data_IF_011123619565
#
_entry.id   IF_011123619565
#
_cell.length_a   1.000
_cell.length_b   1.000
_cell.length_c   1.000
_cell.angle_alpha   90.00
_cell.angle_beta   90.00
_cell.angle_gamma   90.00
#
_symmetry.space_group_name_H-M   'P 1'
#
loop_
_entity.id
_entity.type
_entity.pdbx_description
1 polymer ?
2 polymer ?
3 polymer ?
4 water ?
#
loop_
_entity_poly.entity_id
_entity_poly.type
_entity_poly.pdbx_seq_one_letter_code
_entity_poly.pdbx_strand_id
2 'polydeoxyribonucleotide' '(DC)(DC)(DC)(DT)(DA)(DA)(DG)(DC)(DG)(DG)(DC)(DA)(DA)(DT)(DC)(DC)' ?
3 'polydeoxyribonucleotide' '(DG)(DG)(DG)(DA)(DT)(DT)(DG)(DC)(DC)(DG)(DC)(DT)(DT)(DA)(DG)(DG)' ?
#
# COMPACT_ATOMS: atom_id res chain seq x y z
N UNK A 8 -6.11 -18.04 2.62
CA UNK A 8 -6.29 -19.49 2.64
C UNK A 8 -7.73 -19.92 2.47
N UNK A 9 -8.41 -20.14 3.60
CA UNK A 9 -9.77 -20.65 3.55
C UNK A 9 -10.75 -19.55 3.28
N UNK A 10 -10.65 -19.02 2.07
CA UNK A 10 -11.52 -17.96 1.60
C UNK A 10 -12.19 -18.40 0.33
N UNK A 11 -13.45 -18.04 0.18
CA UNK A 11 -14.18 -18.41 -0.99
C UNK A 11 -14.78 -17.18 -1.62
N UNK A 12 -14.86 -17.20 -2.93
CA UNK A 12 -15.48 -16.10 -3.66
C UNK A 12 -16.90 -16.48 -4.06
N UNK A 13 -17.85 -15.63 -3.73
CA UNK A 13 -19.25 -15.89 -4.06
C UNK A 13 -19.69 -15.02 -5.23
N UNK A 14 -20.35 -15.64 -6.20
CA UNK A 14 -20.83 -14.95 -7.40
C UNK A 14 -21.84 -13.87 -7.03
N UNK A 15 -21.84 -12.75 -7.77
CA UNK A 15 -22.71 -11.59 -7.50
C UNK A 15 -24.21 -11.95 -7.47
N UNK A 16 -24.59 -13.01 -8.18
CA UNK A 16 -26.00 -13.40 -8.22
C UNK A 16 -26.40 -14.21 -6.99
N UNK A 17 -25.50 -15.04 -6.50
CA UNK A 17 -25.75 -15.76 -5.25
C UNK A 17 -25.75 -14.79 -4.08
N UNK A 18 -25.02 -13.70 -4.22
CA UNK A 18 -24.96 -12.66 -3.21
C UNK A 18 -26.28 -11.88 -3.19
N UNK A 19 -26.81 -11.62 -4.38
CA UNK A 19 -28.08 -10.92 -4.50
C UNK A 19 -29.19 -11.72 -3.83
N UNK A 20 -29.21 -13.02 -4.12
CA UNK A 20 -30.19 -13.93 -3.55
C UNK A 20 -30.09 -14.00 -2.03
N UNK A 21 -28.86 -14.12 -1.53
CA UNK A 21 -28.60 -14.23 -0.09
C UNK A 21 -29.01 -12.98 0.68
N UNK A 22 -28.60 -11.82 0.17
CA UNK A 22 -28.81 -10.56 0.89
C UNK A 22 -30.23 -10.03 0.72
N UNK A 23 -31.02 -10.67 -0.13
CA UNK A 23 -32.40 -10.27 -0.32
C UNK A 23 -33.26 -10.68 0.86
N UNK A 24 -32.87 -11.76 1.52
CA UNK A 24 -33.64 -12.31 2.64
C UNK A 24 -33.64 -11.33 3.82
N UNK A 25 -34.64 -11.48 4.68
CA UNK A 25 -34.71 -10.71 5.91
C UNK A 25 -34.01 -11.48 7.03
N UNK A 26 -33.56 -10.78 8.06
CA UNK A 26 -32.78 -11.42 9.13
C UNK A 26 -33.54 -11.42 10.45
N UNK A 27 -33.58 -12.59 11.09
CA UNK A 27 -34.12 -12.71 12.44
C UNK A 27 -33.33 -11.84 13.40
N UNK A 28 -32.01 -11.89 13.28
CA UNK A 28 -31.13 -11.09 14.13
C UNK A 28 -30.24 -10.18 13.30
N UNK A 29 -30.00 -8.97 13.78
CA UNK A 29 -29.11 -8.04 13.11
C UNK A 29 -28.47 -7.06 14.09
N UNK A 30 -27.21 -6.72 13.86
CA UNK A 30 -26.47 -5.83 14.75
C UNK A 30 -25.60 -4.88 13.95
N UNK A 31 -25.53 -3.63 14.43
CA UNK A 31 -24.69 -2.63 13.80
C UNK A 31 -23.43 -2.41 14.64
N UNK A 32 -22.34 -3.04 14.24
CA UNK A 32 -21.10 -3.00 15.01
C UNK A 32 -20.22 -1.82 14.61
N UNK A 33 -19.96 -0.91 15.56
CA UNK A 33 -19.13 0.27 15.35
C UNK A 33 -17.73 -0.07 14.86
N UNK A 34 -17.25 0.67 13.87
CA UNK A 34 -15.87 0.61 13.45
C UNK A 34 -15.06 1.60 14.27
N UNK A 35 -14.51 1.12 15.39
CA UNK A 35 -13.84 1.98 16.34
C UNK A 35 -12.53 2.53 15.79
N UNK A 36 -12.15 3.72 16.27
CA UNK A 36 -10.91 4.35 15.84
C UNK A 36 -9.89 4.34 16.97
N UNK A 37 -10.02 3.36 17.86
CA UNK A 37 -9.05 3.14 18.93
C UNK A 37 -7.67 2.87 18.33
N UNK A 38 -6.62 3.27 19.04
CA UNK A 38 -5.30 3.39 18.42
C UNK A 38 -4.36 2.20 18.61
N UNK A 39 -4.65 1.34 19.57
CA UNK A 39 -3.86 0.14 19.80
C UNK A 39 -4.69 -1.13 19.81
N UNK A 40 -5.89 -1.04 19.24
CA UNK A 40 -6.85 -2.13 19.26
C UNK A 40 -7.82 -2.01 18.11
N UNK A 41 -8.70 -3.00 17.97
CA UNK A 41 -9.70 -2.96 16.92
C UNK A 41 -9.05 -2.94 15.55
N UNK A 42 -9.39 -1.93 14.77
CA UNK A 42 -8.84 -1.76 13.45
C UNK A 42 -7.35 -1.43 13.43
N UNK A 43 -6.84 -0.88 14.53
CA UNK A 43 -5.47 -0.40 14.62
C UNK A 43 -4.59 -1.25 15.52
N UNK A 44 -4.77 -2.56 15.46
CA UNK A 44 -3.95 -3.49 16.21
C UNK A 44 -2.47 -3.35 15.82
N UNK A 45 -2.25 -2.93 14.59
CA UNK A 45 -0.91 -2.72 14.04
C UNK A 45 -0.07 -1.75 14.88
N UNK A 46 -0.72 -0.79 15.52
CA UNK A 46 -0.02 0.26 16.27
C UNK A 46 0.11 -0.03 17.76
N UNK A 47 -0.26 -1.24 18.18
CA UNK A 47 -0.13 -1.62 19.57
C UNK A 47 1.18 -2.34 19.80
N UNK A 48 1.43 -2.75 21.03
CA UNK A 48 2.57 -3.60 21.33
C UNK A 48 2.56 -4.85 20.48
N UNK A 49 3.74 -5.29 20.05
CA UNK A 49 3.85 -6.54 19.33
C UNK A 49 3.74 -7.70 20.32
N UNK A 50 4.02 -8.90 19.82
CA UNK A 50 4.05 -10.07 20.68
C UNK A 50 5.46 -10.28 21.22
N UNK A 51 5.59 -10.17 22.54
CA UNK A 51 6.89 -10.27 23.19
C UNK A 51 7.00 -11.58 23.97
N UNK A 52 8.12 -12.29 23.81
CA UNK A 52 8.33 -13.52 24.57
C UNK A 52 9.01 -13.25 25.91
N UNK A 53 9.33 -14.32 26.64
CA UNK A 53 9.91 -14.18 27.97
C UNK A 53 11.30 -13.57 27.94
N UNK A 54 12.02 -13.80 26.84
CA UNK A 54 13.37 -13.25 26.70
C UNK A 54 13.32 -11.81 26.18
N UNK A 55 12.11 -11.27 26.10
CA UNK A 55 11.90 -9.88 25.74
C UNK A 55 11.95 -9.59 24.25
N UNK A 56 12.10 -10.63 23.43
CA UNK A 56 12.10 -10.44 21.98
C UNK A 56 10.69 -10.24 21.46
N UNK A 57 10.49 -9.17 20.72
CA UNK A 57 9.14 -8.77 20.31
C UNK A 57 8.91 -9.00 18.81
N UNK A 58 7.64 -9.19 18.46
CA UNK A 58 7.25 -9.43 17.08
C UNK A 58 6.12 -8.50 16.68
N UNK A 59 6.40 -7.57 15.76
CA UNK A 59 5.43 -6.57 15.30
C UNK A 59 4.13 -7.20 14.82
N UNK A 60 3.01 -6.56 15.14
CA UNK A 60 1.72 -6.99 14.60
C UNK A 60 1.76 -6.82 13.08
N UNK A 61 1.17 -7.79 12.35
CA UNK A 61 1.00 -7.61 10.91
C UNK A 61 0.08 -6.42 10.62
N UNK A 62 0.15 -5.89 9.42
CA UNK A 62 -0.65 -4.73 9.05
C UNK A 62 -2.14 -5.06 9.05
N UNK A 63 -2.47 -6.26 8.59
CA UNK A 63 -3.87 -6.65 8.43
C UNK A 63 -4.44 -7.39 9.66
N UNK A 64 -3.71 -7.39 10.76
CA UNK A 64 -4.25 -7.99 11.98
C UNK A 64 -5.26 -7.04 12.61
N UNK A 65 -6.51 -7.46 12.67
CA UNK A 65 -7.55 -6.62 13.26
C UNK A 65 -8.46 -7.41 14.19
N UNK A 66 -9.34 -6.67 14.85
CA UNK A 66 -10.38 -7.26 15.67
C UNK A 66 -11.55 -6.29 15.67
N UNK A 67 -12.76 -6.80 15.90
CA UNK A 67 -13.88 -5.94 16.15
C UNK A 67 -14.29 -6.16 17.60
N UNK A 68 -13.92 -5.21 18.46
CA UNK A 68 -14.30 -5.33 19.85
C UNK A 68 -15.74 -4.84 20.00
N UNK A 69 -16.63 -5.76 20.36
CA UNK A 69 -18.05 -5.49 20.41
C UNK A 69 -18.53 -5.29 21.84
N UNK A 70 -19.11 -4.13 22.11
CA UNK A 70 -19.56 -3.79 23.46
C UNK A 70 -20.65 -4.71 23.97
N UNK A 71 -20.70 -4.90 25.28
CA UNK A 71 -21.68 -5.76 25.91
C UNK A 71 -23.10 -5.35 25.59
N UNK A 72 -23.27 -4.09 25.23
CA UNK A 72 -24.55 -3.55 24.87
C UNK A 72 -25.09 -4.30 23.66
N UNK A 73 -24.19 -4.92 22.91
CA UNK A 73 -24.53 -5.64 21.69
C UNK A 73 -24.43 -7.15 21.85
N UNK A 74 -23.34 -7.62 22.43
CA UNK A 74 -23.16 -9.07 22.62
C UNK A 74 -24.21 -9.66 23.56
N UNK A 75 -24.80 -8.84 24.41
CA UNK A 75 -25.81 -9.32 25.34
C UNK A 75 -27.20 -9.35 24.70
N UNK A 76 -27.34 -8.77 23.52
CA UNK A 76 -28.62 -8.77 22.81
C UNK A 76 -29.00 -10.18 22.38
N UNK A 77 -30.30 -10.40 22.17
CA UNK A 77 -30.78 -11.70 21.74
C UNK A 77 -30.21 -12.08 20.37
N UNK A 78 -29.69 -13.29 20.27
CA UNK A 78 -29.27 -13.83 18.99
C UNK A 78 -27.79 -13.69 18.66
N UNK A 79 -27.07 -12.86 19.41
CA UNK A 79 -25.65 -12.65 19.12
C UNK A 79 -24.87 -13.96 19.27
N UNK A 80 -23.95 -14.23 18.35
CA UNK A 80 -23.14 -15.44 18.41
C UNK A 80 -22.04 -15.36 19.46
N UNK A 81 -22.33 -15.77 20.69
CA UNK A 81 -21.32 -15.71 21.73
C UNK A 81 -20.48 -16.98 21.67
N UNK A 82 -19.16 -16.79 21.72
CA UNK A 82 -18.18 -17.87 21.71
C UNK A 82 -18.48 -18.99 20.69
N UNK A 83 -19.01 -18.60 19.53
CA UNK A 83 -19.28 -19.54 18.45
C UNK A 83 -18.30 -19.32 17.31
N UNK A 84 -18.11 -20.36 16.51
CA UNK A 84 -17.52 -20.21 15.19
C UNK A 84 -18.65 -20.16 14.18
N UNK A 85 -18.44 -19.45 13.07
CA UNK A 85 -19.48 -19.30 12.08
C UNK A 85 -18.94 -18.82 10.74
N UNK A 86 -19.70 -19.10 9.68
CA UNK A 86 -19.36 -18.63 8.35
C UNK A 86 -19.85 -17.19 8.16
N UNK A 87 -18.99 -16.35 7.58
CA UNK A 87 -19.36 -14.98 7.24
C UNK A 87 -19.34 -14.79 5.72
N UNK A 88 -20.44 -14.27 5.19
CA UNK A 88 -20.51 -13.94 3.78
C UNK A 88 -20.67 -12.44 3.61
N UNK A 89 -19.66 -11.84 2.98
CA UNK A 89 -19.60 -10.38 2.88
C UNK A 89 -20.46 -9.85 1.73
N UNK A 90 -20.79 -8.57 1.80
CA UNK A 90 -21.64 -7.95 0.79
C UNK A 90 -20.94 -7.85 -0.56
N UNK A 91 -19.61 -7.80 -0.53
CA UNK A 91 -18.84 -7.75 -1.76
C UNK A 91 -18.42 -9.16 -2.20
N UNK A 92 -19.06 -10.16 -1.62
CA UNK A 92 -19.01 -11.51 -2.16
C UNK A 92 -17.90 -12.44 -1.70
N UNK A 93 -17.42 -12.26 -0.48
CA UNK A 93 -16.41 -13.15 0.07
C UNK A 93 -16.96 -14.01 1.18
N UNK A 94 -16.42 -15.22 1.32
CA UNK A 94 -16.83 -16.12 2.39
C UNK A 94 -15.64 -16.66 3.16
N UNK A 95 -15.64 -16.45 4.48
CA UNK A 95 -14.62 -17.02 5.36
C UNK A 95 -15.15 -17.22 6.77
N UNK A 96 -14.40 -17.96 7.57
CA UNK A 96 -14.82 -18.26 8.94
C UNK A 96 -14.43 -17.15 9.92
N UNK A 97 -15.34 -16.84 10.84
CA UNK A 97 -15.04 -15.91 11.92
C UNK A 97 -15.32 -16.54 13.27
N UNK A 98 -14.74 -15.96 14.30
CA UNK A 98 -14.84 -16.52 15.65
C UNK A 98 -14.99 -15.40 16.65
N UNK A 99 -15.92 -15.57 17.59
CA UNK A 99 -16.05 -14.63 18.69
C UNK A 99 -15.34 -15.23 19.91
N UNK A 100 -14.56 -14.40 20.60
CA UNK A 100 -13.72 -14.89 21.69
C UNK A 100 -13.45 -13.81 22.72
N UNK A 101 -12.77 -14.19 23.80
CA UNK A 101 -12.39 -13.25 24.84
C UNK A 101 -13.49 -12.95 25.85
N UNK A 102 -13.16 -12.16 26.87
CA UNK A 102 -14.13 -11.76 27.89
C UNK A 102 -15.35 -11.08 27.29
N UNK A 103 -16.53 -11.43 27.81
CA UNK A 103 -17.81 -10.96 27.30
C UNK A 103 -18.04 -11.34 25.83
N UNK A 104 -17.23 -12.27 25.32
CA UNK A 104 -17.28 -12.66 23.92
C UNK A 104 -17.19 -11.44 22.99
N UNK A 105 -16.39 -10.45 23.40
CA UNK A 105 -16.35 -9.17 22.72
C UNK A 105 -15.55 -9.16 21.41
N UNK A 106 -14.57 -10.03 21.30
CA UNK A 106 -13.63 -9.99 20.18
C UNK A 106 -14.17 -10.67 18.92
N UNK A 107 -14.56 -9.87 17.93
CA UNK A 107 -15.01 -10.40 16.65
C UNK A 107 -13.81 -10.48 15.70
N UNK A 108 -13.44 -11.70 15.33
CA UNK A 108 -12.25 -11.93 14.54
C UNK A 108 -12.49 -12.99 13.47
N UNK A 109 -11.72 -12.94 12.39
CA UNK A 109 -11.70 -14.06 11.45
C UNK A 109 -10.96 -15.21 12.12
N UNK A 110 -11.37 -16.42 11.83
CA UNK A 110 -10.82 -17.59 12.47
C UNK A 110 -9.62 -18.19 11.78
N UNK A 111 -8.61 -18.49 12.58
CA UNK A 111 -7.41 -19.19 12.14
C UNK A 111 -6.39 -18.28 11.51
N UNK A 112 -6.80 -17.07 11.20
CA UNK A 112 -5.95 -16.05 10.68
C UNK A 112 -6.64 -14.74 10.95
N UNK A 113 -6.02 -13.92 11.79
CA UNK A 113 -6.56 -12.59 12.09
C UNK A 113 -6.47 -11.65 10.88
N UNK A 114 -5.58 -11.95 9.95
CA UNK A 114 -5.34 -11.07 8.81
C UNK A 114 -6.47 -11.07 7.78
N UNK A 115 -7.23 -12.17 7.73
CA UNK A 115 -8.29 -12.31 6.72
C UNK A 115 -9.38 -11.25 6.88
N UNK A 116 -9.85 -11.06 8.10
CA UNK A 116 -10.82 -9.99 8.36
C UNK A 116 -10.18 -8.63 8.07
N UNK A 117 -8.89 -8.51 8.35
CA UNK A 117 -8.15 -7.28 8.10
C UNK A 117 -8.01 -6.97 6.62
N UNK A 118 -7.67 -8.00 5.84
CA UNK A 118 -7.55 -7.84 4.40
C UNK A 118 -8.87 -7.42 3.79
N UNK A 119 -9.97 -7.90 4.37
CA UNK A 119 -11.29 -7.51 3.91
C UNK A 119 -11.59 -6.06 4.26
N UNK A 120 -11.48 -5.70 5.54
CA UNK A 120 -11.81 -4.35 5.97
C UNK A 120 -10.83 -3.33 5.42
N UNK A 121 -9.53 -3.56 5.64
CA UNK A 121 -8.51 -2.60 5.23
C UNK A 121 -8.31 -2.57 3.72
N UNK A 122 -8.33 -3.75 3.09
CA UNK A 122 -8.20 -3.84 1.65
C UNK A 122 -9.28 -3.05 0.94
N UNK A 123 -10.45 -2.99 1.59
CA UNK A 123 -11.57 -2.22 1.08
C UNK A 123 -11.30 -0.73 1.24
N UNK A 124 -10.77 -0.33 2.40
CA UNK A 124 -10.41 1.06 2.65
C UNK A 124 -9.29 1.50 1.71
N UNK A 125 -8.36 0.58 1.45
CA UNK A 125 -7.23 0.84 0.55
C UNK A 125 -7.71 1.10 -0.88
N UNK A 126 -8.61 0.25 -1.36
CA UNK A 126 -9.11 0.34 -2.73
C UNK A 126 -9.82 1.66 -3.02
N UNK A 127 -10.57 2.15 -2.03
CA UNK A 127 -11.30 3.40 -2.20
C UNK A 127 -10.42 4.62 -1.96
N UNK A 128 -9.15 4.37 -1.63
CA UNK A 128 -8.18 5.44 -1.46
C UNK A 128 -8.35 6.23 -0.18
N UNK A 129 -8.87 5.58 0.86
CA UNK A 129 -9.06 6.25 2.15
C UNK A 129 -7.93 5.89 3.10
N UNK A 130 -7.21 4.82 2.78
CA UNK A 130 -6.17 4.32 3.67
C UNK A 130 -4.98 3.79 2.87
N UNK A 131 -3.78 4.13 3.33
CA UNK A 131 -2.57 3.56 2.75
C UNK A 131 -1.77 2.79 3.79
N UNK A 132 -0.84 1.97 3.33
CA UNK A 132 -0.05 1.09 4.18
C UNK A 132 0.54 1.79 5.42
N UNK A 133 0.35 1.17 6.58
CA UNK A 133 0.90 1.63 7.85
C UNK A 133 0.33 2.96 8.35
N UNK A 134 -0.89 3.27 7.94
CA UNK A 134 -1.57 4.49 8.38
C UNK A 134 -2.65 4.19 9.42
N UNK A 135 -2.82 5.08 10.38
CA UNK A 135 -3.88 4.94 11.37
C UNK A 135 -5.26 5.16 10.74
N UNK A 136 -6.22 4.32 11.13
CA UNK A 136 -7.60 4.49 10.72
C UNK A 136 -8.30 5.46 11.67
N UNK A 137 -8.67 6.62 11.15
CA UNK A 137 -9.23 7.69 11.97
C UNK A 137 -10.69 7.92 11.65
N UNK A 138 -11.29 8.90 12.31
CA UNK A 138 -12.65 9.31 11.99
C UNK A 138 -12.74 9.76 10.54
N UNK A 139 -11.73 10.51 10.10
CA UNK A 139 -11.71 11.03 8.73
C UNK A 139 -11.51 9.92 7.71
N UNK A 140 -10.83 8.85 8.12
CA UNK A 140 -10.71 7.68 7.25
C UNK A 140 -12.10 7.13 6.96
N UNK A 141 -12.88 6.94 8.02
CA UNK A 141 -14.23 6.40 7.93
C UNK A 141 -15.18 7.40 7.30
N UNK A 142 -14.96 8.69 7.59
CA UNK A 142 -15.81 9.74 7.04
C UNK A 142 -15.61 9.83 5.53
N UNK A 143 -14.38 9.66 5.09
CA UNK A 143 -14.08 9.68 3.67
C UNK A 143 -14.62 8.43 2.97
N UNK A 144 -14.63 7.32 3.71
CA UNK A 144 -15.10 6.05 3.16
C UNK A 144 -16.63 6.06 3.03
N UNK A 145 -17.29 6.64 4.02
CA UNK A 145 -18.74 6.74 4.00
C UNK A 145 -19.42 5.74 4.90
N UNK A 146 -18.67 5.12 5.80
CA UNK A 146 -19.22 4.12 6.70
C UNK A 146 -18.39 3.92 7.95
N UNK A 147 -19.06 3.78 9.09
CA UNK A 147 -18.37 3.61 10.36
C UNK A 147 -19.02 2.50 11.19
N UNK A 148 -19.77 1.63 10.53
CA UNK A 148 -20.40 0.51 11.20
C UNK A 148 -20.37 -0.76 10.36
N UNK A 149 -20.30 -1.91 11.03
CA UNK A 149 -20.43 -3.18 10.34
C UNK A 149 -21.78 -3.78 10.63
N UNK A 150 -22.45 -4.25 9.58
CA UNK A 150 -23.73 -4.91 9.72
C UNK A 150 -23.55 -6.43 9.84
N UNK A 151 -23.87 -6.97 11.00
CA UNK A 151 -23.86 -8.41 11.20
C UNK A 151 -25.29 -8.95 11.21
N UNK A 152 -25.64 -9.73 10.19
CA UNK A 152 -27.01 -10.23 10.01
C UNK A 152 -27.06 -11.74 9.97
N UNK A 153 -28.17 -12.31 10.46
CA UNK A 153 -28.35 -13.75 10.43
C UNK A 153 -28.98 -14.21 9.12
N UNK A 154 -28.80 -15.48 8.80
CA UNK A 154 -29.51 -16.11 7.69
C UNK A 154 -30.29 -17.29 8.26
N UNK A 155 -31.03 -18.00 7.41
CA UNK A 155 -31.79 -19.16 7.89
C UNK A 155 -30.88 -20.33 8.17
N UNK A 156 -29.59 -20.14 7.91
CA UNK A 156 -28.54 -21.05 8.37
C UNK A 156 -27.96 -20.50 9.66
N UNK A 157 -28.12 -21.25 10.76
CA UNK A 157 -27.67 -20.79 12.09
C UNK A 157 -26.18 -20.49 12.16
N UNK A 158 -25.40 -21.08 11.24
CA UNK A 158 -23.95 -20.94 11.28
C UNK A 158 -23.42 -20.07 10.15
N UNK A 159 -24.30 -19.32 9.50
CA UNK A 159 -23.89 -18.40 8.44
C UNK A 159 -24.44 -17.01 8.70
N UNK A 160 -23.56 -16.02 8.78
CA UNK A 160 -23.99 -14.65 8.96
C UNK A 160 -23.59 -13.77 7.78
N UNK A 161 -24.35 -12.69 7.57
CA UNK A 161 -24.01 -11.70 6.56
C UNK A 161 -23.25 -10.56 7.21
N UNK A 162 -22.15 -10.14 6.59
CA UNK A 162 -21.33 -9.06 7.10
C UNK A 162 -21.15 -7.98 6.03
N UNK A 163 -21.55 -6.75 6.36
CA UNK A 163 -21.51 -5.69 5.35
C UNK A 163 -20.67 -4.50 5.81
N UNK A 164 -20.06 -3.83 4.83
CA UNK A 164 -19.26 -2.63 5.06
C UNK A 164 -19.13 -1.85 3.74
N UNK A 165 -20.25 -1.31 3.28
CA UNK A 165 -20.28 -0.54 2.03
C UNK A 165 -19.84 0.89 2.26
N UNK A 166 -19.15 1.45 1.27
CA UNK A 166 -18.69 2.83 1.35
C UNK A 166 -19.39 3.72 0.35
N UNK A 167 -18.69 4.75 -0.12
CA UNK A 167 -19.22 5.67 -1.11
C UNK A 167 -18.68 5.36 -2.50
N UNK B 8 26.32 5.91 0.79
CA UNK B 8 25.65 5.28 1.93
C UNK B 8 24.16 5.10 1.68
N UNK B 9 23.64 3.93 2.05
CA UNK B 9 22.22 3.65 1.93
C UNK B 9 21.87 2.75 0.76
N UNK B 10 22.88 2.34 0.00
CA UNK B 10 22.67 1.50 -1.17
C UNK B 10 23.18 0.08 -0.92
N UNK B 11 22.47 -0.91 -1.45
CA UNK B 11 22.92 -2.30 -1.35
C UNK B 11 22.90 -2.99 -2.70
N UNK B 12 23.70 -4.04 -2.84
CA UNK B 12 23.82 -4.79 -4.08
C UNK B 12 23.04 -6.10 -4.00
N UNK B 13 22.39 -6.47 -5.10
CA UNK B 13 21.63 -7.72 -5.14
C UNK B 13 22.18 -8.64 -6.21
N UNK B 14 22.39 -9.90 -5.85
CA UNK B 14 22.92 -10.91 -6.77
C UNK B 14 22.04 -11.06 -8.02
N UNK B 15 22.69 -11.22 -9.18
CA UNK B 15 21.99 -11.38 -10.47
C UNK B 15 20.97 -12.52 -10.45
N UNK B 16 21.26 -13.58 -9.69
CA UNK B 16 20.35 -14.71 -9.58
C UNK B 16 19.10 -14.32 -8.80
N UNK B 17 19.30 -13.63 -7.68
CA UNK B 17 18.18 -13.14 -6.87
C UNK B 17 17.38 -12.09 -7.63
N UNK B 18 18.06 -11.35 -8.50
CA UNK B 18 17.40 -10.35 -9.32
C UNK B 18 16.48 -11.00 -10.34
N UNK B 19 16.92 -12.12 -10.90
CA UNK B 19 16.16 -12.85 -11.90
C UNK B 19 14.91 -13.47 -11.28
N UNK B 20 15.05 -13.97 -10.06
CA UNK B 20 13.94 -14.59 -9.35
C UNK B 20 12.89 -13.55 -8.97
N UNK B 21 13.33 -12.33 -8.73
CA UNK B 21 12.45 -11.24 -8.33
C UNK B 21 11.76 -10.62 -9.55
N UNK B 22 12.53 -10.46 -10.62
CA UNK B 22 12.01 -9.84 -11.85
C UNK B 22 10.98 -10.73 -12.54
N UNK B 23 11.03 -12.02 -12.26
CA UNK B 23 10.13 -12.99 -12.87
C UNK B 23 8.70 -12.81 -12.38
N UNK B 24 8.55 -12.69 -11.06
CA UNK B 24 7.23 -12.60 -10.42
C UNK B 24 6.38 -11.48 -11.01
N UNK B 25 5.18 -11.84 -11.46
CA UNK B 25 4.27 -10.88 -12.08
C UNK B 25 3.81 -9.82 -11.08
N UNK B 26 3.49 -8.63 -11.60
CA UNK B 26 3.09 -7.51 -10.77
C UNK B 26 1.64 -7.11 -11.05
N UNK B 27 0.92 -6.73 -10.00
CA UNK B 27 -0.42 -6.19 -10.15
C UNK B 27 -0.37 -4.88 -10.93
N UNK B 28 0.63 -4.06 -10.62
CA UNK B 28 0.73 -2.73 -11.20
C UNK B 28 2.01 -2.55 -12.02
N UNK B 29 1.86 -2.03 -13.22
CA UNK B 29 3.00 -1.76 -14.10
C UNK B 29 2.93 -0.35 -14.67
N UNK B 30 3.62 0.58 -14.02
CA UNK B 30 3.66 1.97 -14.49
C UNK B 30 4.86 2.22 -15.39
N UNK B 31 4.62 2.88 -16.51
CA UNK B 31 5.70 3.23 -17.42
C UNK B 31 5.91 4.74 -17.41
N UNK B 32 6.90 5.19 -16.65
CA UNK B 32 7.15 6.62 -16.46
C UNK B 32 8.21 7.15 -17.42
N UNK B 33 7.81 8.06 -18.30
CA UNK B 33 8.70 8.66 -19.31
C UNK B 33 9.88 9.42 -18.71
N UNK B 34 11.03 9.31 -19.35
CA UNK B 34 12.21 10.07 -18.95
C UNK B 34 12.21 11.43 -19.65
N UNK B 35 11.85 12.47 -18.91
CA UNK B 35 11.60 13.77 -19.51
C UNK B 35 12.87 14.50 -19.93
N UNK B 36 12.68 15.41 -20.88
CA UNK B 36 13.77 16.02 -21.64
C UNK B 36 13.94 17.48 -21.20
N UNK B 37 13.10 17.89 -20.25
CA UNK B 37 13.08 19.24 -19.68
C UNK B 37 14.47 19.69 -19.18
N UNK B 38 14.75 20.97 -19.27
CA UNK B 38 16.12 21.46 -19.13
C UNK B 38 16.48 22.05 -17.77
N UNK B 39 15.46 22.32 -16.95
CA UNK B 39 15.64 22.85 -15.60
C UNK B 39 15.06 21.95 -14.49
N UNK B 40 14.58 20.78 -14.87
CA UNK B 40 13.89 19.88 -13.96
C UNK B 40 14.09 18.45 -14.34
N UNK B 41 13.57 17.53 -13.53
CA UNK B 41 13.70 16.11 -13.84
C UNK B 41 15.16 15.70 -13.87
N UNK B 42 15.57 15.15 -14.99
CA UNK B 42 16.94 14.72 -15.19
C UNK B 42 17.95 15.86 -15.25
N UNK B 43 17.49 17.06 -15.62
CA UNK B 43 18.40 18.19 -15.80
C UNK B 43 18.26 19.24 -14.70
N UNK B 44 18.14 18.78 -13.46
CA UNK B 44 18.07 19.68 -12.31
C UNK B 44 19.37 20.45 -12.17
N UNK B 45 20.46 19.84 -12.61
CA UNK B 45 21.80 20.44 -12.57
C UNK B 45 21.85 21.77 -13.33
N UNK B 46 21.02 21.90 -14.35
CA UNK B 46 21.00 23.11 -15.18
C UNK B 46 19.98 24.13 -14.69
N UNK B 47 19.30 23.82 -13.60
CA UNK B 47 18.32 24.73 -13.03
C UNK B 47 18.96 25.69 -12.06
N UNK B 48 18.18 26.62 -11.52
CA UNK B 48 18.66 27.57 -10.53
C UNK B 48 19.04 26.84 -9.25
N UNK B 49 20.14 27.25 -8.65
CA UNK B 49 20.63 26.62 -7.43
C UNK B 49 19.80 26.95 -6.20
N UNK B 50 20.30 26.56 -5.03
CA UNK B 50 19.61 26.83 -3.78
C UNK B 50 20.08 28.14 -3.15
N UNK B 51 19.19 29.13 -3.08
CA UNK B 51 19.51 30.45 -2.55
C UNK B 51 19.16 30.58 -1.08
N UNK B 52 20.00 31.30 -0.34
CA UNK B 52 19.77 31.54 1.07
C UNK B 52 19.14 32.91 1.31
N UNK B 53 19.13 33.35 2.56
CA UNK B 53 18.58 34.66 2.90
C UNK B 53 19.52 35.76 2.42
N UNK B 54 20.81 35.47 2.42
CA UNK B 54 21.83 36.42 1.99
C UNK B 54 21.76 36.73 0.50
N UNK B 55 21.02 35.90 -0.24
CA UNK B 55 20.86 36.11 -1.67
C UNK B 55 21.89 35.35 -2.49
N UNK B 56 22.77 34.63 -1.79
CA UNK B 56 23.75 33.79 -2.45
C UNK B 56 23.16 32.40 -2.71
N UNK B 57 23.52 31.79 -3.83
CA UNK B 57 22.95 30.49 -4.16
C UNK B 57 23.99 29.38 -4.13
N UNK B 58 23.52 28.16 -3.85
CA UNK B 58 24.38 26.97 -3.85
C UNK B 58 24.02 26.10 -5.04
N UNK B 59 24.96 25.95 -5.98
CA UNK B 59 24.74 25.15 -7.19
C UNK B 59 24.38 23.71 -6.88
N UNK B 60 23.41 23.17 -7.61
CA UNK B 60 22.93 21.82 -7.37
C UNK B 60 23.91 20.78 -7.89
N UNK B 61 24.03 19.65 -7.17
CA UNK B 61 24.95 18.56 -7.53
C UNK B 61 24.65 18.03 -8.93
N UNK B 62 25.67 17.48 -9.58
CA UNK B 62 25.53 16.95 -10.94
C UNK B 62 24.60 15.73 -10.97
N UNK B 63 24.53 15.02 -9.85
CA UNK B 63 23.72 13.81 -9.77
C UNK B 63 22.37 14.04 -9.10
N UNK B 64 22.03 15.29 -8.81
CA UNK B 64 20.71 15.57 -8.26
C UNK B 64 19.67 15.50 -9.38
N UNK B 65 18.79 14.52 -9.30
CA UNK B 65 17.71 14.40 -10.26
C UNK B 65 16.37 14.15 -9.58
N UNK B 66 15.32 14.21 -10.37
CA UNK B 66 13.99 13.83 -9.93
C UNK B 66 13.26 13.17 -11.09
N UNK B 67 12.21 12.42 -10.80
CA UNK B 67 11.36 11.88 -11.84
C UNK B 67 9.94 12.39 -11.62
N UNK B 68 9.59 13.47 -12.31
CA UNK B 68 8.26 14.04 -12.19
C UNK B 68 7.25 13.24 -12.98
N UNK B 69 6.25 12.71 -12.28
CA UNK B 69 5.27 11.82 -12.90
C UNK B 69 3.93 12.51 -13.06
N UNK B 70 3.39 12.47 -14.27
CA UNK B 70 2.10 13.08 -14.56
C UNK B 70 0.99 12.44 -13.73
N UNK B 71 -0.09 13.18 -13.52
CA UNK B 71 -1.24 12.70 -12.76
C UNK B 71 -1.87 11.48 -13.43
N UNK B 72 -1.62 11.34 -14.74
CA UNK B 72 -2.11 10.19 -15.49
C UNK B 72 -1.65 8.87 -14.90
N UNK B 73 -0.49 8.89 -14.25
CA UNK B 73 0.11 7.68 -13.70
C UNK B 73 0.01 7.65 -12.18
N UNK B 74 0.18 8.81 -11.55
CA UNK B 74 0.12 8.90 -10.09
C UNK B 74 -1.30 8.67 -9.57
N UNK B 75 -2.30 8.92 -10.41
CA UNK B 75 -3.69 8.70 -10.03
C UNK B 75 -4.11 7.24 -10.15
N UNK B 76 -3.38 6.50 -10.98
CA UNK B 76 -3.67 5.08 -11.20
C UNK B 76 -3.68 4.30 -9.88
N UNK B 77 -4.41 3.20 -9.87
CA UNK B 77 -4.55 2.37 -8.67
C UNK B 77 -3.23 1.75 -8.26
N UNK B 78 -2.94 1.78 -6.96
CA UNK B 78 -1.78 1.12 -6.41
C UNK B 78 -0.49 1.94 -6.41
N UNK B 79 -0.50 3.06 -7.12
CA UNK B 79 0.69 3.92 -7.16
C UNK B 79 1.01 4.45 -5.76
N UNK B 80 2.30 4.36 -5.38
CA UNK B 80 2.76 4.82 -4.06
C UNK B 80 2.74 6.35 -3.96
N UNK B 81 1.84 6.89 -3.14
CA UNK B 81 1.74 8.34 -3.00
C UNK B 81 2.13 8.80 -1.61
N UNK B 82 2.97 9.83 -1.54
CA UNK B 82 3.45 10.39 -0.28
C UNK B 82 4.01 9.29 0.60
N UNK B 83 4.84 8.43 0.01
CA UNK B 83 5.18 7.14 0.58
C UNK B 83 6.65 6.79 0.37
N UNK B 84 7.28 6.22 1.40
CA UNK B 84 8.64 5.73 1.28
C UNK B 84 8.63 4.25 0.94
N UNK B 85 9.48 3.85 0.00
CA UNK B 85 9.53 2.46 -0.44
C UNK B 85 10.90 2.08 -0.99
N UNK B 86 11.18 0.79 -0.96
CA UNK B 86 12.42 0.25 -1.52
C UNK B 86 12.26 -0.06 -3.01
N UNK B 87 13.21 0.40 -3.81
CA UNK B 87 13.25 -0.01 -5.21
C UNK B 87 14.36 -1.04 -5.38
N UNK B 88 14.19 -1.92 -6.36
CA UNK B 88 15.21 -2.88 -6.73
C UNK B 88 15.40 -2.81 -8.25
N UNK B 89 16.60 -2.44 -8.67
CA UNK B 89 16.84 -2.14 -10.07
C UNK B 89 17.08 -3.39 -10.89
N UNK B 90 17.08 -3.24 -12.21
CA UNK B 90 17.31 -4.37 -13.10
C UNK B 90 18.78 -4.77 -13.12
N UNK B 91 19.66 -3.82 -12.86
CA UNK B 91 21.10 -4.10 -12.87
C UNK B 91 21.62 -4.40 -11.47
N UNK B 92 20.71 -4.74 -10.57
CA UNK B 92 21.08 -5.29 -9.27
C UNK B 92 21.38 -4.30 -8.16
N UNK B 93 20.66 -3.18 -8.13
CA UNK B 93 20.84 -2.20 -7.07
C UNK B 93 19.57 -2.04 -6.23
N UNK B 94 19.76 -1.79 -4.94
CA UNK B 94 18.64 -1.59 -4.02
C UNK B 94 18.86 -0.37 -3.15
N UNK B 95 17.90 0.55 -3.17
CA UNK B 95 17.93 1.73 -2.32
C UNK B 95 16.53 2.26 -2.06
N UNK B 96 16.42 3.13 -1.05
CA UNK B 96 15.13 3.69 -0.66
C UNK B 96 14.72 4.86 -1.55
N UNK B 97 13.47 4.84 -2.00
CA UNK B 97 12.92 5.96 -2.74
C UNK B 97 11.71 6.56 -2.03
N UNK B 98 11.24 7.68 -2.55
CA UNK B 98 10.19 8.43 -1.89
C UNK B 98 9.45 9.30 -2.89
N UNK B 99 8.12 9.26 -2.85
CA UNK B 99 7.31 10.13 -3.68
C UNK B 99 6.89 11.35 -2.87
N UNK B 100 6.89 12.51 -3.51
CA UNK B 100 6.63 13.76 -2.81
C UNK B 100 6.10 14.86 -3.73
N UNK B 101 5.80 16.02 -3.14
CA UNK B 101 5.29 17.16 -3.88
C UNK B 101 3.81 17.10 -4.17
N UNK B 102 3.28 18.15 -4.78
CA UNK B 102 1.88 18.19 -5.20
C UNK B 102 1.55 17.01 -6.11
N UNK B 103 0.49 16.29 -5.77
CA UNK B 103 0.01 15.13 -6.53
C UNK B 103 1.02 13.97 -6.49
N UNK B 104 1.96 14.03 -5.55
CA UNK B 104 2.97 13.00 -5.37
C UNK B 104 3.76 12.78 -6.66
N UNK B 105 4.01 13.87 -7.38
CA UNK B 105 4.60 13.82 -8.71
C UNK B 105 6.10 13.49 -8.68
N UNK B 106 6.77 13.91 -7.61
CA UNK B 106 8.22 13.80 -7.53
C UNK B 106 8.72 12.44 -7.09
N UNK B 107 9.21 11.66 -8.06
CA UNK B 107 9.87 10.39 -7.75
C UNK B 107 11.36 10.65 -7.52
N UNK B 108 11.79 10.49 -6.28
CA UNK B 108 13.17 10.72 -5.93
C UNK B 108 13.68 9.64 -5.00
N UNK B 109 14.99 9.46 -4.95
CA UNK B 109 15.57 8.53 -4.01
C UNK B 109 15.45 9.19 -2.65
N UNK B 110 15.45 8.38 -1.59
CA UNK B 110 15.26 8.93 -0.25
C UNK B 110 16.52 9.26 0.52
N UNK B 111 16.53 10.48 1.04
CA UNK B 111 17.54 11.01 1.95
C UNK B 111 18.79 11.43 1.25
N UNK B 112 18.85 11.11 -0.04
CA UNK B 112 19.90 11.58 -0.91
C UNK B 112 19.29 11.67 -2.27
N UNK B 113 19.24 12.86 -2.83
CA UNK B 113 18.73 13.06 -4.17
C UNK B 113 19.64 12.42 -5.19
N UNK B 114 20.92 12.40 -4.87
CA UNK B 114 21.98 12.00 -5.80
C UNK B 114 22.00 10.50 -6.07
N UNK B 115 21.38 9.72 -5.20
CA UNK B 115 21.41 8.27 -5.34
C UNK B 115 20.69 7.82 -6.60
N UNK B 116 19.48 8.33 -6.80
CA UNK B 116 18.73 8.00 -8.01
C UNK B 116 19.45 8.55 -9.24
N UNK B 117 20.09 9.70 -9.07
CA UNK B 117 20.80 10.34 -10.16
C UNK B 117 22.00 9.53 -10.61
N UNK B 118 22.79 9.05 -9.65
CA UNK B 118 23.95 8.24 -9.94
C UNK B 118 23.56 6.98 -10.69
N UNK B 119 22.40 6.44 -10.37
CA UNK B 119 21.91 5.24 -11.02
C UNK B 119 21.55 5.52 -12.48
N UNK B 120 20.75 6.56 -12.69
CA UNK B 120 20.30 6.91 -14.03
C UNK B 120 21.42 7.49 -14.90
N UNK B 121 22.07 8.55 -14.42
CA UNK B 121 23.14 9.18 -15.17
C UNK B 121 24.34 8.25 -15.30
N UNK B 122 24.54 7.39 -14.30
CA UNK B 122 25.63 6.44 -14.34
C UNK B 122 25.53 5.49 -15.51
N UNK B 123 24.33 4.96 -15.73
CA UNK B 123 24.10 4.04 -16.85
C UNK B 123 24.24 4.77 -18.18
N UNK B 124 23.85 6.04 -18.21
CA UNK B 124 24.02 6.85 -19.41
C UNK B 124 25.49 7.14 -19.68
N UNK B 125 26.21 7.54 -18.64
CA UNK B 125 27.63 7.85 -18.76
C UNK B 125 28.46 6.66 -19.24
N UNK B 126 28.15 5.48 -18.73
CA UNK B 126 28.84 4.26 -19.14
C UNK B 126 28.51 3.91 -20.59
N UNK B 127 27.28 4.23 -20.98
CA UNK B 127 26.82 3.93 -22.33
C UNK B 127 27.51 4.80 -23.37
N UNK B 128 28.11 5.90 -22.92
CA UNK B 128 28.80 6.82 -23.80
C UNK B 128 27.90 7.96 -24.24
N UNK B 129 26.62 7.86 -23.89
CA UNK B 129 25.63 8.85 -24.28
C UNK B 129 25.84 10.18 -23.56
N UNK B 130 26.31 10.11 -22.32
CA UNK B 130 26.42 11.29 -21.48
C UNK B 130 27.82 11.50 -20.94
N UNK B 131 28.30 12.74 -20.99
CA UNK B 131 29.54 13.10 -20.32
C UNK B 131 29.23 14.08 -19.19
N UNK B 132 30.25 14.39 -18.39
CA UNK B 132 30.09 15.32 -17.28
C UNK B 132 29.57 16.68 -17.76
N UNK B 133 28.58 17.21 -17.03
CA UNK B 133 27.98 18.51 -17.32
C UNK B 133 27.35 18.62 -18.71
N UNK B 134 26.62 17.59 -19.11
CA UNK B 134 25.91 17.61 -20.40
C UNK B 134 24.41 17.42 -20.20
N UNK B 135 23.62 18.23 -20.91
CA UNK B 135 22.18 18.17 -20.78
C UNK B 135 21.60 16.91 -21.42
N UNK B 136 20.70 16.24 -20.70
CA UNK B 136 20.04 15.06 -21.22
C UNK B 136 18.99 15.43 -22.29
N UNK B 137 19.33 15.17 -23.55
CA UNK B 137 18.45 15.50 -24.66
C UNK B 137 17.78 14.25 -25.23
N UNK B 138 16.97 14.44 -26.27
CA UNK B 138 16.33 13.32 -26.94
C UNK B 138 17.38 12.45 -27.62
N UNK B 139 18.48 13.08 -28.04
CA UNK B 139 19.58 12.37 -28.68
C UNK B 139 20.37 11.53 -27.68
N UNK B 140 20.06 11.70 -26.40
CA UNK B 140 20.70 10.92 -25.34
C UNK B 140 19.92 9.64 -25.08
N UNK B 141 18.62 9.79 -24.87
CA UNK B 141 17.74 8.64 -24.64
C UNK B 141 17.68 7.74 -25.87
N UNK B 142 17.82 8.35 -27.04
CA UNK B 142 17.82 7.61 -28.30
C UNK B 142 19.08 6.76 -28.44
N UNK B 143 20.22 7.38 -28.17
CA UNK B 143 21.50 6.68 -28.27
C UNK B 143 21.62 5.60 -27.20
N UNK B 144 20.90 5.77 -26.10
CA UNK B 144 20.89 4.80 -25.01
C UNK B 144 19.96 3.65 -25.34
N UNK B 145 18.70 3.97 -25.67
CA UNK B 145 17.77 2.96 -26.11
C UNK B 145 16.44 2.92 -25.39
N UNK B 146 16.21 3.88 -24.49
CA UNK B 146 14.95 3.93 -23.76
C UNK B 146 14.62 5.32 -23.26
N UNK B 147 13.33 5.63 -23.19
CA UNK B 147 12.87 6.92 -22.70
C UNK B 147 11.82 6.76 -21.62
N UNK B 148 11.77 5.57 -21.01
CA UNK B 148 10.82 5.30 -19.94
C UNK B 148 11.45 4.52 -18.80
N UNK B 149 10.87 4.66 -17.61
CA UNK B 149 11.27 3.87 -16.46
C UNK B 149 10.17 2.89 -16.09
N UNK B 150 10.48 1.61 -16.13
CA UNK B 150 9.51 0.60 -15.75
C UNK B 150 9.42 0.48 -14.24
N UNK B 151 8.21 0.73 -13.70
CA UNK B 151 8.00 0.68 -12.26
C UNK B 151 6.95 -0.37 -11.89
N UNK B 152 7.42 -1.60 -11.67
CA UNK B 152 6.52 -2.71 -11.36
C UNK B 152 6.40 -2.90 -9.84
N UNK B 153 5.46 -3.73 -9.42
CA UNK B 153 5.21 -3.95 -8.00
C UNK B 153 5.54 -5.38 -7.56
N UNK B 154 5.55 -5.60 -6.25
CA UNK B 154 5.83 -6.92 -5.70
C UNK B 154 4.79 -7.29 -4.63
N UNK B 155 5.02 -8.42 -3.97
CA UNK B 155 4.18 -8.85 -2.85
C UNK B 155 4.20 -7.79 -1.75
N UNK B 156 5.39 -7.26 -1.49
CA UNK B 156 5.56 -6.18 -0.52
C UNK B 156 5.31 -4.83 -1.19
N UNK B 157 4.34 -4.07 -0.69
CA UNK B 157 4.00 -2.74 -1.23
C UNK B 157 5.08 -1.71 -0.93
N UNK B 158 6.07 -2.08 -0.12
CA UNK B 158 7.21 -1.21 0.14
C UNK B 158 8.40 -1.63 -0.72
N UNK B 159 8.14 -2.55 -1.65
CA UNK B 159 9.16 -3.05 -2.56
C UNK B 159 8.71 -3.00 -4.01
N UNK B 160 9.45 -2.28 -4.84
CA UNK B 160 9.11 -2.11 -6.25
C UNK B 160 10.30 -2.39 -7.14
N UNK B 161 10.04 -2.72 -8.40
CA UNK B 161 11.11 -2.93 -9.37
C UNK B 161 11.26 -1.70 -10.26
N UNK B 162 12.48 -1.20 -10.39
CA UNK B 162 12.75 -0.04 -11.21
C UNK B 162 13.74 -0.38 -12.33
N UNK B 163 13.35 -0.22 -13.57
CA UNK B 163 14.28 -0.59 -14.63
C UNK B 163 14.48 0.47 -15.69
N UNK B 164 15.72 0.57 -16.17
CA UNK B 164 16.07 1.45 -17.27
C UNK B 164 17.20 0.87 -18.11
N UNK B 165 16.97 -0.28 -18.74
CA UNK B 165 17.97 -0.93 -19.57
C UNK B 165 18.17 -0.28 -20.93
N UNK B 166 19.40 -0.29 -21.43
CA UNK B 166 19.67 0.26 -22.74
C UNK B 166 20.37 -0.72 -23.66
#
# INVERSE_FOLDING_TARGET
>A
MSHLENCLGVQKIAPEQIRQLFAQTSEYHFSIPAKTEEKSNLNVFFGEGRRDKRGFVKPRPWYEVELIVSKDITSQEGYPVLKSFTVITDDGWQFQCKTSGDYSKNFRSENDLKTLGKWIKGRLESHGCLQNNEKITHETLREYGNDHFELRSTDNPDVWLLSFKGKNSGGHHHHHHG
>B
MSHLENCLGVQKIAPEQIRQLFAQTSEYHFSIPAKTEEKSNLNVFFGEGRRDKRGFVKPRPWYEVELIVSKDITSQEGYPVLKSFTVITDDGWQFQCKTSGDYSKNFRSENDLKTLGKWIKGRLESHGCLQNNEKITHETLREYGNDHFELRSTDNPDVWLLSFKGKNSGGHHHHHHG
#
